data_IF_246332333914
#
_entry.id   IF_246332333914
#
_cell.length_a   1.000
_cell.length_b   1.000
_cell.length_c   1.000
_cell.angle_alpha   90.00
_cell.angle_beta   90.00
_cell.angle_gamma   90.00
#
_symmetry.space_group_name_H-M   'P 1'
#
loop_
_entity.id
_entity.type
_entity.pdbx_description
1 polymer ?
#
# COMPACT_ATOMS: atom_id res chain seq x y z
N UNK A 1 15.21 30.51 14.19
CA UNK A 1 14.24 29.06 14.08
C UNK A 1 14.92 28.26 13.04
N UNK A 2 15.14 26.86 12.86
CA UNK A 2 15.39 25.80 12.19
C UNK A 2 14.19 25.36 11.09
N UNK A 3 14.83 25.12 10.27
CA UNK A 3 13.47 24.45 9.27
C UNK A 3 13.68 23.06 9.29
N UNK A 4 13.21 22.20 9.36
CA UNK A 4 13.21 20.96 8.99
C UNK A 4 12.01 20.24 8.48
N UNK A 5 12.23 19.04 7.41
CA UNK A 5 10.96 18.29 7.19
C UNK A 5 10.64 17.04 7.81
N UNK A 6 9.84 16.90 8.60
CA UNK A 6 9.64 15.26 9.63
C UNK A 6 9.62 14.35 8.79
N UNK A 7 8.15 13.75 9.51
CA UNK A 7 8.24 12.20 8.78
C UNK A 7 7.24 12.71 8.17
N UNK A 8 7.02 11.23 7.08
CA UNK A 8 6.32 11.33 5.86
C UNK A 8 4.88 11.32 6.65
N UNK A 9 4.01 12.25 5.54
CA UNK A 9 2.61 12.18 6.89
C UNK A 9 1.32 11.63 6.04
N UNK A 10 0.90 11.57 4.74
CA UNK A 10 0.22 10.87 3.86
C UNK A 10 0.91 11.08 2.44
N UNK A 11 0.26 10.27 1.44
CA UNK A 11 0.74 10.29 0.22
C UNK A 11 -1.33 10.44 -0.68
N UNK A 12 -1.29 11.18 -1.79
CA UNK A 12 -2.53 11.01 -1.92
C UNK A 12 -2.79 10.46 -3.27
N UNK A 13 -3.89 9.84 -3.68
CA UNK A 13 -4.26 9.11 -4.75
C UNK A 13 -5.18 9.93 -5.60
N UNK A 14 -5.31 9.91 -6.94
CA UNK A 14 -6.64 10.88 -7.66
C UNK A 14 -6.76 9.61 -8.45
N UNK A 15 -8.07 8.98 -8.22
CA UNK A 15 -8.59 7.94 -9.06
C UNK A 15 -10.18 8.31 -9.26
N UNK A 16 -10.08 7.50 -10.91
CA UNK A 16 -11.92 7.52 -11.26
C UNK A 16 -12.59 6.59 -10.52
N UNK A 17 -11.61 5.10 -9.87
CA UNK A 17 -12.36 4.06 -9.51
C UNK A 17 -12.50 4.18 -6.98
N UNK A 18 -12.96 5.21 -7.21
CA UNK A 18 -12.98 5.58 -5.81
C UNK A 18 -13.73 4.53 -4.53
N UNK A 19 -14.51 3.86 -5.21
CA UNK A 19 -15.21 2.71 -4.91
C UNK A 19 -14.19 1.32 -4.43
N UNK A 20 -13.88 1.13 -5.83
CA UNK A 20 -12.56 0.00 -5.82
C UNK A 20 -11.80 0.40 -4.98
N UNK A 21 -11.03 1.04 -4.87
CA UNK A 21 -10.04 1.53 -3.97
C UNK A 21 -10.01 1.54 -2.52
N UNK A 22 -11.15 2.05 -2.48
CA UNK A 22 -11.56 2.08 -0.76
C UNK A 22 -11.79 0.77 -0.71
N UNK A 23 -12.33 -0.15 -1.33
CA UNK A 23 -12.06 -1.39 -0.60
C UNK A 23 -10.82 -2.27 -0.64
N UNK A 24 -10.05 -1.63 -1.57
CA UNK A 24 -8.62 -2.73 -1.34
C UNK A 24 -8.17 -2.04 -0.30
N UNK A 25 -7.87 -0.61 0.03
CA UNK A 25 -7.00 -0.75 1.45
C UNK A 25 -8.13 -0.83 2.26
N UNK A 26 -9.33 -1.19 2.42
CA UNK A 26 -10.17 -1.76 3.79
C UNK A 26 -9.80 -3.14 3.37
N UNK A 27 -10.58 -4.32 2.44
CA UNK A 27 -10.43 -5.47 2.66
C UNK A 27 -9.16 -6.20 2.83
N UNK A 28 -7.95 -5.62 1.98
CA UNK A 28 -6.92 -6.02 1.58
C UNK A 28 -5.34 -5.77 2.54
N UNK A 29 -5.59 -4.57 2.83
CA UNK A 29 -4.67 -3.49 3.45
C UNK A 29 -4.88 -3.78 5.02
N UNK A 30 -6.27 -3.84 5.00
CA UNK A 30 -6.56 -3.29 6.53
C UNK A 30 -6.98 -1.85 7.43
N UNK A 31 -6.53 -1.13 6.21
CA UNK A 31 -6.79 -0.01 6.90
C UNK A 31 -8.41 0.49 6.92
N UNK A 32 -8.38 1.80 7.91
CA UNK A 32 -9.76 2.17 8.47
C UNK A 32 -10.47 3.65 7.40
N UNK A 33 -11.69 3.70 6.71
CA UNK A 33 -12.18 4.67 6.19
C UNK A 33 -12.35 5.72 7.43
N UNK A 34 -11.74 6.50 7.41
CA UNK A 34 -12.43 7.37 8.61
C UNK A 34 -12.40 8.72 8.02
N UNK A 35 -12.72 9.70 9.42
CA UNK A 35 -12.69 11.22 8.93
C UNK A 35 -12.06 12.22 8.11
N UNK A 36 -12.19 13.25 7.56
CA UNK A 36 -12.14 13.83 6.46
C UNK A 36 -12.19 14.88 6.56
N UNK A 37 -12.20 16.38 6.27
CA UNK A 37 -12.67 17.81 6.21
C UNK A 37 -13.28 17.82 5.29
N UNK A 38 -14.22 18.13 5.66
CA UNK A 38 -15.13 18.74 4.21
C UNK A 38 -15.48 19.66 3.04
N UNK A 39 -14.20 18.49 2.45
CA UNK A 39 -14.11 19.58 1.06
C UNK A 39 -15.07 19.70 0.05
N UNK A 40 -15.28 20.06 -0.80
CA UNK A 40 -16.03 20.41 -1.81
C UNK A 40 -15.85 19.01 -2.47
N UNK A 41 -14.80 18.46 -2.97
CA UNK A 41 -14.54 17.39 -3.67
C UNK A 41 -14.93 16.35 -2.96
N UNK A 42 -15.44 14.97 -4.00
CA UNK A 42 -15.48 13.41 -3.29
C UNK A 42 -14.02 13.27 -3.13
N UNK A 43 -14.54 12.38 -2.13
CA UNK A 43 -12.58 11.47 -2.11
C UNK A 43 -12.65 10.76 -0.36
N UNK A 44 -11.63 9.95 0.09
CA UNK A 44 -11.96 9.35 1.35
C UNK A 44 -10.55 9.48 1.76
N UNK A 45 -10.22 9.10 2.89
CA UNK A 45 -9.09 9.49 4.01
C UNK A 45 -9.10 8.23 4.87
N UNK A 46 -7.98 7.33 4.95
CA UNK A 46 -7.72 5.64 5.00
C UNK A 46 -6.96 5.80 5.90
N UNK A 47 -7.41 5.10 6.77
CA UNK A 47 -6.29 5.42 8.11
C UNK A 47 -5.60 3.98 8.81
N UNK A 48 -4.31 4.24 9.50
CA UNK A 48 -3.21 3.33 9.93
C UNK A 48 -2.85 3.46 10.83
N UNK A 49 -3.15 2.87 12.15
CA UNK A 49 -2.70 3.29 13.02
C UNK A 49 -3.06 4.63 13.96
N UNK A 50 -4.52 5.00 13.45
CA UNK A 50 -4.73 6.43 14.07
C UNK A 50 -4.46 7.56 13.13
N UNK A 51 -3.71 7.44 11.99
CA UNK A 51 -3.47 8.29 11.47
C UNK A 51 -3.77 8.03 9.46
N UNK A 52 -4.29 9.35 9.15
CA UNK A 52 -5.10 8.98 7.89
C UNK A 52 -3.97 9.53 6.43
N UNK A 53 -3.30 7.95 6.13
CA UNK A 53 -1.83 8.13 5.72
C UNK A 53 -2.15 7.97 3.89
N UNK A 54 -3.52 7.68 4.02
CA UNK A 54 -3.83 7.23 1.93
C UNK A 54 -5.07 8.43 2.18
N UNK A 55 -4.80 9.34 1.05
CA UNK A 55 -5.45 10.42 1.03
C UNK A 55 -6.42 10.21 -0.51
N UNK A 56 -7.65 9.77 -0.88
CA UNK A 56 -8.26 9.61 -1.79
C UNK A 56 -9.15 10.39 -2.67
N UNK A 57 -9.20 11.03 -3.59
CA UNK A 57 -9.39 11.51 -4.50
C UNK A 57 -10.44 11.53 -5.42
N UNK A 58 -11.62 11.61 -5.46
CA UNK A 58 -12.62 10.85 -6.29
C UNK A 58 -12.09 12.34 -8.08
N UNK A 59 -11.79 11.63 -9.19
CA UNK A 59 -11.52 12.38 -10.00
C UNK A 59 -12.72 11.49 -11.55
N UNK A 60 -13.82 10.81 -11.06
CA UNK A 60 -14.67 10.10 -12.23
C UNK A 60 -15.51 11.19 -12.42
N UNK A 61 -15.90 12.61 -12.10
CA UNK A 61 -16.46 13.43 -12.48
C UNK A 61 -15.77 14.89 -13.01
N UNK A 62 -14.45 14.71 -13.32
CA UNK A 62 -13.99 15.69 -13.73
C UNK A 62 -13.68 15.17 -15.49
N UNK A 63 -12.17 15.96 -15.84
CA UNK A 63 -11.92 15.76 -17.40
C UNK A 63 -10.77 15.15 -16.86
N UNK A 64 -10.15 15.06 -15.73
CA UNK A 64 -8.78 14.58 -15.15
C UNK A 64 -8.97 13.19 -15.61
N UNK A 65 -7.79 12.47 -16.85
CA UNK A 65 -7.66 11.28 -16.77
C UNK A 65 -7.10 10.22 -15.89
N UNK A 66 -7.54 9.36 -15.76
CA UNK A 66 -6.46 7.96 -14.80
C UNK A 66 -5.70 7.57 -15.40
N UNK A 67 -4.43 7.46 -14.26
CA UNK A 67 -3.18 7.87 -14.57
C UNK A 67 -2.71 6.27 -14.80
N UNK A 68 -1.60 5.65 -15.39
CA UNK A 68 -1.72 3.97 -15.24
C UNK A 68 -1.10 3.15 -14.47
N UNK A 69 -0.19 4.01 -13.47
CA UNK A 69 0.55 3.88 -12.34
C UNK A 69 0.79 5.38 -11.58
N UNK A 70 2.14 4.93 -11.12
CA UNK A 70 2.04 6.21 -9.75
C UNK A 70 3.27 6.92 -10.26
N UNK A 71 3.76 7.04 -11.73
CA UNK A 71 5.47 7.89 -12.22
C UNK A 71 6.69 7.46 -11.78
N UNK A 72 7.38 8.47 -11.54
CA UNK A 72 8.55 7.42 -11.40
C UNK A 72 8.50 7.18 -9.57
N UNK A 73 7.33 7.15 -8.86
CA UNK A 73 7.30 6.90 -7.67
C UNK A 73 6.99 5.46 -7.30
N UNK A 74 7.93 4.69 -7.96
CA UNK A 74 8.31 3.13 -8.29
C UNK A 74 6.89 2.65 -7.00
N UNK A 75 7.09 2.48 -5.47
CA UNK A 75 5.96 2.12 -4.23
C UNK A 75 5.83 2.96 -3.41
N UNK A 76 5.68 2.42 -2.23
CA UNK A 76 5.16 2.91 -0.93
C UNK A 76 4.94 1.84 -0.51
N UNK A 77 5.36 1.69 0.93
CA UNK A 77 6.05 0.93 1.97
C UNK A 77 5.25 1.11 3.19
N UNK A 78 5.01 0.06 3.69
CA UNK A 78 4.06 0.18 5.17
C UNK A 78 4.66 -0.69 6.27
N UNK A 79 5.18 -1.12 7.04
CA UNK A 79 5.57 -1.68 8.18
C UNK A 79 4.58 -2.57 8.52
N UNK A 80 4.89 -3.58 8.91
CA UNK A 80 3.22 -4.85 8.52
C UNK A 80 3.67 -6.12 9.14
N UNK A 81 2.83 -6.70 10.03
CA UNK A 81 2.85 -7.94 10.37
C UNK A 81 1.88 -8.75 10.08
N UNK A 82 2.26 -9.97 10.02
CA UNK A 82 0.82 -11.15 9.75
C UNK A 82 1.37 -11.72 8.15
N UNK A 83 2.42 -11.92 7.78
CA UNK A 83 2.45 -12.20 6.64
C UNK A 83 2.34 -13.34 5.98
N UNK A 84 1.90 -14.86 6.86
CA UNK A 84 1.11 -15.86 6.30
C UNK A 84 -0.26 -15.66 6.08
N UNK A 85 -0.50 -14.75 7.07
CA UNK A 85 -2.14 -14.32 6.73
C UNK A 85 -1.99 -13.27 5.43
N UNK A 86 -1.34 -12.61 5.62
CA UNK A 86 -1.32 -11.92 3.98
C UNK A 86 -1.71 -12.43 2.92
N UNK A 87 -0.32 -13.14 2.84
CA UNK A 87 -0.57 -14.04 1.57
C UNK A 87 -1.89 -15.21 1.30
N UNK A 88 -2.28 -15.74 2.22
CA UNK A 88 -3.87 -16.15 2.42
C UNK A 88 -4.72 -15.48 1.85
N UNK A 89 -5.03 -13.83 2.35
CA UNK A 89 -5.88 -13.06 1.66
C UNK A 89 -5.50 -12.82 0.31
N UNK A 90 -4.48 -12.76 -0.23
CA UNK A 90 -4.10 -12.39 -1.47
C UNK A 90 -4.48 -13.45 -2.28
N UNK A 91 -4.19 -14.49 -1.54
CA UNK A 91 -4.38 -15.82 -2.82
C UNK A 91 -6.01 -16.20 -3.15
N UNK A 92 -6.54 -15.91 -2.13
CA UNK A 92 -8.26 -16.05 -1.64
C UNK A 92 -8.83 -14.66 -2.33
N UNK A 93 -7.90 -13.36 -2.53
CA UNK A 93 -8.85 -12.79 -3.28
C UNK A 93 -8.19 -12.35 -5.15
N UNK A 94 -7.51 -13.78 -5.19
CA UNK A 94 -6.55 -13.92 -6.45
C UNK A 94 -6.43 -12.64 -6.80
N UNK A 95 -5.40 -11.97 -5.87
CA UNK A 95 -4.66 -10.79 -6.22
C UNK A 95 -2.89 -11.99 -6.93
N UNK A 96 -2.54 -10.73 -7.77
CA UNK A 96 -1.36 -11.03 -8.08
C UNK A 96 -0.19 -10.09 -7.16
N UNK A 97 0.99 -11.19 -6.86
CA UNK A 97 1.61 -10.38 -5.63
C UNK A 97 2.81 -10.96 -6.07
N UNK A 98 3.71 -10.29 -5.28
CA UNK A 98 5.11 -11.15 -4.77
C UNK A 98 5.52 -11.15 -3.47
N UNK A 99 6.20 -12.49 -3.31
CA UNK A 99 6.61 -12.68 -1.98
C UNK A 99 8.43 -12.70 -1.88
N UNK A 100 9.17 -11.73 -1.75
CA UNK A 100 10.87 -12.20 -1.39
C UNK A 100 10.98 -11.53 0.21
N UNK A 101 12.14 -12.68 0.39
CA UNK A 101 13.31 -12.19 2.08
C UNK A 101 13.93 -11.05 1.11
N UNK A 102 14.76 -10.12 1.42
CA UNK A 102 16.04 -9.37 1.21
C UNK A 102 17.12 -10.47 1.10
N UNK A 103 17.66 -9.95 0.91
CA UNK A 103 19.74 -10.82 1.73
C UNK A 103 19.74 -10.55 2.79
N UNK A 104 20.18 -11.85 3.79
CA UNK A 104 20.44 -11.73 4.56
C UNK A 104 19.12 -12.76 5.28
N UNK A 105 17.43 -12.17 5.10
CA UNK A 105 16.58 -12.98 5.61
C UNK A 105 15.80 -12.32 6.86
N UNK A 106 16.28 -11.00 7.19
CA UNK A 106 15.77 -10.27 8.14
C UNK A 106 14.69 -9.80 8.08
N UNK A 107 14.30 -9.24 6.55
CA UNK A 107 13.15 -8.86 6.09
C UNK A 107 12.20 -9.48 5.07
N UNK A 108 10.82 -9.76 5.38
CA UNK A 108 10.30 -10.44 4.28
C UNK A 108 9.16 -9.65 3.97
N UNK A 109 9.04 -9.51 2.50
CA UNK A 109 8.53 -8.36 1.55
C UNK A 109 7.24 -8.79 0.96
N UNK A 110 6.14 -8.18 1.08
CA UNK A 110 5.32 -8.36 -0.07
C UNK A 110 4.98 -7.17 -1.10
N UNK A 111 4.83 -7.70 -2.26
CA UNK A 111 4.54 -6.41 -2.91
C UNK A 111 3.17 -6.79 -3.78
N UNK A 112 2.28 -6.00 -3.64
CA UNK A 112 0.75 -6.03 -4.67
C UNK A 112 0.25 -4.58 -5.05
N UNK A 113 -0.05 -4.15 -6.02
CA UNK A 113 -0.84 -3.01 -6.80
C UNK A 113 -1.82 -3.08 -6.24
N UNK A 114 -2.35 -1.86 -5.74
CA UNK A 114 -4.15 -0.93 -5.67
C UNK A 114 -4.44 -0.99 -7.09
N UNK A 115 -5.58 -0.76 -7.04
CA UNK A 115 -6.46 -0.65 -8.31
C UNK A 115 -5.98 0.49 -9.17
N UNK A 116 -4.98 1.46 -8.92
CA UNK A 116 -4.38 2.23 -9.94
C UNK A 116 -3.14 2.44 -9.96
N UNK A 117 -2.31 0.86 -10.22
CA UNK A 117 -1.30 0.84 -10.42
C UNK A 117 0.11 0.95 -9.62
N UNK A 118 -1.15 1.93 -8.15
CA UNK A 118 0.07 1.98 -7.38
C UNK A 118 0.69 0.93 -6.39
N UNK A 119 2.26 0.51 -6.78
CA UNK A 119 2.46 -0.91 -6.31
C UNK A 119 3.13 -0.49 -4.23
N UNK A 120 2.82 -1.06 -4.21
CA UNK A 120 2.40 -1.27 -2.57
C UNK A 120 3.46 -2.31 -1.99
N UNK A 121 4.27 -2.11 -1.39
CA UNK A 121 5.29 -2.85 -0.49
C UNK A 121 4.66 -3.06 1.11
N UNK A 122 4.87 -3.94 1.48
CA UNK A 122 4.54 -4.58 2.91
C UNK A 122 5.98 -5.28 3.57
N UNK A 123 6.11 -4.37 4.25
CA UNK A 123 7.37 -4.92 5.12
C UNK A 123 7.05 -5.85 6.71
N UNK A 124 8.13 -6.90 6.78
CA UNK A 124 7.78 -7.72 7.71
C UNK A 124 9.13 -8.24 8.03
N UNK A 125 9.02 -8.08 9.82
CA UNK A 125 10.42 -8.42 10.57
C UNK A 125 10.37 -9.78 10.62
N UNK A 126 11.31 -10.80 9.47
CA UNK A 126 11.44 -12.34 9.70
C UNK A 126 11.16 -12.78 11.17
N UNK A 127 12.06 -12.35 12.22
CA UNK A 127 11.85 -12.27 13.65
C UNK A 127 10.67 -12.59 14.68
N UNK A 128 9.60 -11.58 13.94
CA UNK A 128 8.41 -11.35 14.34
C UNK A 128 7.14 -12.32 13.68
N UNK A 129 7.60 -13.42 12.78
CA UNK A 129 6.64 -13.69 11.87
C UNK A 129 7.03 -15.38 12.17
N UNK A 130 5.77 -16.04 11.42
CA UNK A 130 6.27 -17.11 12.00
C UNK A 130 7.23 -18.40 10.97
N UNK A 131 7.78 -19.46 11.53
CA UNK A 131 9.04 -20.09 11.14
C UNK A 131 8.13 -21.13 9.92
N UNK A 132 8.51 -21.27 8.84
CA UNK A 132 8.35 -22.51 8.11
C UNK A 132 7.59 -21.38 6.40
N UNK A 133 7.38 -20.51 6.81
CA UNK A 133 6.70 -19.31 5.50
C UNK A 133 7.60 -18.64 5.17
N UNK A 134 8.86 -18.55 5.01
CA UNK A 134 10.11 -17.87 4.16
C UNK A 134 9.98 -17.02 2.50
N UNK A 135 10.04 -16.86 2.58
CA UNK A 135 9.45 -16.42 0.55
C UNK A 135 11.08 -16.72 0.31
N UNK A 136 11.16 -16.56 -0.89
CA UNK A 136 12.17 -17.03 -1.78
C UNK A 136 13.10 -15.58 -1.72
N UNK A 137 14.62 -15.95 -1.39
CA UNK A 137 15.46 -14.47 -1.44
C UNK A 137 15.44 -14.08 -2.70
N UNK A 138 15.84 -12.87 -2.41
CA UNK A 138 15.44 -11.73 -3.45
C UNK A 138 16.82 -11.90 -4.11
N UNK A 139 16.70 -12.12 -5.85
CA UNK A 139 17.78 -12.21 -6.54
C UNK A 139 18.22 -10.80 -7.87
N UNK A 140 17.57 -9.98 -7.07
CA UNK A 140 17.59 -8.68 -8.48
C UNK A 140 17.59 -7.23 -7.11
N UNK A 141 18.03 -6.53 -7.23
CA UNK A 141 18.27 -5.25 -6.79
C UNK A 141 16.99 -4.34 -6.85
N UNK A 142 15.83 -4.58 -7.69
CA UNK A 142 14.56 -3.78 -7.89
C UNK A 142 14.13 -4.73 -7.53
N UNK A 143 12.83 -3.24 -7.34
CA UNK A 143 11.37 -4.14 -6.94
C UNK A 143 10.58 -4.98 -7.95
N UNK A 144 9.81 -5.44 -7.32
CA UNK A 144 9.31 -6.80 -8.68
C UNK A 144 8.71 -5.88 -9.44
N UNK A 145 8.88 -6.19 -10.40
CA UNK A 145 7.80 -5.04 -11.98
C UNK A 145 8.60 -3.72 -11.60
#
# INVERSE_FOLDING_TARGET
>A
MSMSVGQLDHFNIRTRKLADTVRFYEDVLGLEKGARPNFAFPGAWMYSEGKPVVHLVDISKTDEPQKPDSGVVHHVAFISRGFAGMKQRLEAGKFEYDARQVPGGELWQIFVNDPNGVMIELNYEAAKEGKGSAPTERTDDVGVR
#
